data_IF_428021041194
#
_entry.id   IF_428021041194
#
_cell.length_a   1.000
_cell.length_b   1.000
_cell.length_c   1.000
_cell.angle_alpha   90.00
_cell.angle_beta   90.00
_cell.angle_gamma   90.00
#
_symmetry.space_group_name_H-M   'P 1'
#
loop_
_entity.id
_entity.type
_entity.pdbx_description
1 polymer ?
#
# COMPACT_ATOMS: atom_id res chain seq x y z
N UNK A 1 25.31 -0.25 -11.85
CA UNK A 1 23.94 0.92 -10.77
C UNK A 1 24.32 0.47 -9.72
N UNK A 2 23.89 0.98 -8.49
CA UNK A 2 24.85 0.73 -7.16
C UNK A 2 23.14 -0.27 -6.68
N UNK A 3 23.22 -0.64 -5.88
CA UNK A 3 22.33 -1.97 -5.43
C UNK A 3 21.50 -1.08 -4.83
N UNK A 4 20.96 -0.23 -4.12
CA UNK A 4 20.15 0.88 -3.51
C UNK A 4 19.11 1.42 -4.80
N UNK A 5 19.65 1.43 -6.02
CA UNK A 5 18.34 1.38 -7.13
C UNK A 5 17.59 0.67 -7.35
N UNK A 6 18.01 -0.79 -7.30
CA UNK A 6 17.08 -1.63 -7.41
C UNK A 6 16.06 -2.16 -6.41
N UNK A 7 16.61 -1.98 -5.19
CA UNK A 7 15.79 -1.69 -3.64
C UNK A 7 14.32 -1.02 -3.69
N UNK A 8 14.11 0.42 -4.50
CA UNK A 8 13.41 0.91 -5.05
C UNK A 8 12.35 0.85 -5.72
N UNK A 9 13.71 0.57 -6.94
CA UNK A 9 12.26 -0.47 -7.68
C UNK A 9 11.66 -1.38 -7.46
N UNK A 10 12.25 -2.34 -6.91
CA UNK A 10 11.14 -3.81 -6.49
C UNK A 10 10.76 -3.15 -5.36
N UNK A 11 9.84 -2.58 -4.45
CA UNK A 11 9.17 -1.40 -3.76
C UNK A 11 8.16 -1.12 -4.01
N UNK A 12 8.42 -0.21 -5.30
CA UNK A 12 7.48 -0.11 -6.45
C UNK A 12 7.01 -1.21 -7.03
N UNK A 13 7.34 -1.64 -7.74
CA UNK A 13 6.65 -2.90 -8.36
C UNK A 13 6.32 -3.42 -7.40
N UNK A 14 6.14 -4.06 -6.16
CA UNK A 14 5.59 -4.56 -5.09
C UNK A 14 4.37 -4.63 -4.51
N UNK A 15 4.77 -2.81 -4.00
CA UNK A 15 3.36 -2.18 -4.06
C UNK A 15 2.47 -2.04 -5.04
N UNK A 16 2.70 -2.00 -6.46
CA UNK A 16 1.85 -1.76 -7.59
C UNK A 16 1.23 -3.63 -7.66
N UNK A 17 1.65 -4.67 -6.93
CA UNK A 17 1.55 -5.76 -7.12
C UNK A 17 0.17 -5.82 -6.17
N UNK A 18 0.86 -5.51 -5.21
CA UNK A 18 -0.49 -5.12 -3.53
C UNK A 18 -1.21 -4.81 -3.94
N UNK A 19 -1.29 -3.18 -4.82
CA UNK A 19 -2.62 -2.62 -4.66
C UNK A 19 -3.41 -3.25 -5.63
N UNK A 20 -3.05 -3.66 -6.48
CA UNK A 20 -4.01 -4.98 -7.60
C UNK A 20 -4.97 -5.54 -6.98
N UNK A 21 -4.09 -6.55 -6.42
CA UNK A 21 -4.58 -7.69 -5.26
C UNK A 21 -5.12 -7.38 -4.00
N UNK A 22 -5.42 -6.24 -3.64
CA UNK A 22 -6.18 -5.65 -2.54
C UNK A 22 -7.12 -4.97 -3.16
N UNK A 23 -7.13 -4.29 -4.07
CA UNK A 23 -8.14 -4.01 -5.35
C UNK A 23 -9.11 -5.32 -5.28
N UNK A 24 -8.75 -6.27 -5.82
CA UNK A 24 -9.31 -7.54 -6.45
C UNK A 24 -9.91 -8.08 -5.33
N UNK A 25 -9.11 -8.01 -4.09
CA UNK A 25 -10.13 -8.69 -2.78
C UNK A 25 -11.28 -7.81 -2.66
N UNK A 26 -11.33 -6.50 -2.70
CA UNK A 26 -12.11 -5.33 -1.89
C UNK A 26 -13.39 -5.64 -2.96
N UNK A 27 -13.00 -5.74 -4.22
CA UNK A 27 -14.36 -6.58 -5.38
C UNK A 27 -15.00 -7.52 -4.66
N UNK A 28 -14.71 -8.64 -3.99
CA UNK A 28 -15.10 -9.37 -3.68
C UNK A 28 -15.31 -9.66 -2.41
N UNK A 29 -15.63 -8.66 -1.57
CA UNK A 29 -16.07 -8.45 -0.89
C UNK A 29 -15.12 -9.55 0.24
N UNK A 30 -14.03 -9.35 0.55
CA UNK A 30 -12.56 -9.72 1.15
C UNK A 30 -11.96 -8.24 1.51
N UNK A 31 -13.03 -7.66 2.45
CA UNK A 31 -13.07 -6.47 2.77
C UNK A 31 -11.66 -6.44 4.15
N UNK A 32 -11.19 -7.37 4.68
CA UNK A 32 -10.23 -6.84 5.80
C UNK A 32 -8.80 -7.35 5.27
N UNK A 33 -8.96 -8.44 4.58
CA UNK A 33 -7.71 -8.97 4.09
C UNK A 33 -7.27 -7.54 2.48
N UNK A 34 -8.61 -7.23 2.19
CA UNK A 34 -7.92 -5.99 0.60
C UNK A 34 -7.53 -4.98 1.74
N UNK A 35 -8.47 -4.04 2.66
CA UNK A 35 -7.47 -3.15 3.35
C UNK A 35 -6.27 -3.82 4.28
N UNK A 36 -6.05 -5.01 4.92
CA UNK A 36 -4.55 -5.05 4.93
C UNK A 36 -3.51 -4.77 3.86
N UNK A 37 -3.67 -5.66 2.19
CA UNK A 37 -2.70 -5.51 1.51
C UNK A 37 -2.86 -4.14 1.02
N UNK A 38 -3.89 -3.39 0.96
CA UNK A 38 -3.88 -1.96 0.76
C UNK A 38 -2.59 -1.10 1.50
N UNK A 39 -2.91 -1.19 2.92
CA UNK A 39 -2.28 -0.65 3.53
C UNK A 39 -0.61 -1.09 3.86
N UNK A 40 -0.56 -2.36 3.59
CA UNK A 40 0.67 -2.73 3.04
C UNK A 40 1.45 -2.34 1.69
N UNK A 41 0.47 -1.95 0.89
CA UNK A 41 1.18 -1.52 -0.09
C UNK A 41 1.76 -0.06 -0.09
N UNK A 42 0.86 0.69 0.45
CA UNK A 42 1.43 2.40 1.05
C UNK A 42 2.64 1.85 1.65
N UNK A 43 2.67 1.37 2.54
CA UNK A 43 3.97 1.29 3.81
C UNK A 43 5.64 1.20 2.57
N UNK A 44 4.98 0.18 1.75
CA UNK A 44 6.22 -0.19 0.19
C UNK A 44 6.05 0.82 -0.90
N UNK A 45 5.33 1.95 -1.31
CA UNK A 45 5.27 2.64 -1.86
C UNK A 45 5.93 4.31 -1.31
N UNK A 46 5.74 4.44 0.38
CA UNK A 46 6.58 5.38 0.62
C UNK A 46 7.91 5.74 0.68
N UNK A 47 8.66 4.80 0.19
CA UNK A 47 10.22 4.61 0.56
C UNK A 47 10.64 5.81 -1.16
N UNK A 48 10.31 4.89 -2.33
CA UNK A 48 10.12 5.55 -3.62
C UNK A 48 9.78 6.77 -3.70
N UNK A 49 8.32 7.17 -3.13
CA UNK A 49 7.59 8.65 -3.18
C UNK A 49 8.53 9.38 -2.31
N UNK A 50 8.93 9.21 -1.71
CA UNK A 50 9.74 10.24 -0.28
C UNK A 50 10.91 10.70 -1.53
N UNK A 51 11.65 9.55 -1.69
CA UNK A 51 12.66 9.74 -2.64
C UNK A 51 12.81 10.59 -3.85
N UNK A 52 11.63 10.65 -4.92
CA UNK A 52 11.34 11.40 -6.27
C UNK A 52 10.84 12.61 -6.01
N UNK A 53 10.58 12.50 -4.42
CA UNK A 53 9.81 14.03 -4.02
C UNK A 53 8.19 13.96 -4.20
N UNK A 54 7.21 12.82 -4.51
CA UNK A 54 6.15 13.00 -4.94
C UNK A 54 5.05 12.70 -3.74
N UNK A 55 5.19 14.15 -2.77
CA UNK A 55 4.33 14.28 -1.67
C UNK A 55 3.06 14.39 -1.23
N UNK A 56 2.50 14.27 -2.91
CA UNK A 56 1.29 14.35 -2.46
C UNK A 56 0.96 12.69 -2.86
N UNK A 57 1.76 11.78 -2.68
CA UNK A 57 1.42 10.50 -2.68
C UNK A 57 1.86 9.87 -1.53
N UNK A 58 2.67 10.74 -0.82
CA UNK A 58 3.08 10.45 0.40
C UNK A 58 2.34 10.55 1.10
N UNK A 59 1.56 12.22 1.03
CA UNK A 59 0.12 12.28 2.24
C UNK A 59 -0.82 11.74 1.95
N UNK A 60 -1.28 11.06 0.44
CA UNK A 60 -2.32 10.33 0.55
C UNK A 60 -1.49 8.99 1.18
N UNK A 61 -0.58 8.33 0.71
CA UNK A 61 -0.23 6.83 1.43
C UNK A 61 -0.39 7.25 2.99
N UNK A 62 -0.16 8.17 3.60
CA UNK A 62 -0.62 7.92 5.32
C UNK A 62 -1.35 8.54 5.85
N UNK A 63 -2.75 8.79 4.87
CA UNK A 63 -3.89 9.36 5.05
C UNK A 63 -4.80 7.95 4.94
N UNK A 64 -4.57 6.85 4.14
CA UNK A 64 -5.16 6.04 3.54
C UNK A 64 -4.83 4.98 4.36
N UNK A 65 -3.18 4.65 4.99
CA UNK A 65 -2.74 3.66 5.90
C UNK A 65 -3.75 3.73 7.25
N UNK A 66 -3.82 5.28 7.66
CA UNK A 66 -4.84 5.18 8.73
C UNK A 66 -6.59 4.52 8.74
N UNK A 67 -6.93 5.37 7.43
CA UNK A 67 -8.18 4.46 6.96
C UNK A 67 -7.89 3.28 7.10
N UNK A 68 -7.14 2.63 6.38
CA UNK A 68 -7.38 0.83 6.20
C UNK A 68 -6.99 0.14 7.80
N UNK A 69 -6.26 0.60 8.53
CA UNK A 69 -5.70 0.15 10.19
C UNK A 69 -7.38 0.36 10.77
N UNK A 70 -8.36 1.78 10.56
CA UNK A 70 -9.64 1.66 11.06
C UNK A 70 -10.27 1.11 10.51
N UNK A 71 -10.03 0.54 9.47
CA UNK A 71 -11.41 -0.38 9.01
C UNK A 71 -10.80 -1.79 8.70
N UNK A 72 -9.85 -2.03 9.31
CA UNK A 72 -9.04 -3.54 9.38
C UNK A 72 -9.55 -3.72 10.82
N UNK A 73 -9.58 -2.92 12.24
CA UNK A 73 -9.99 -3.02 13.44
C UNK A 73 -11.64 -2.64 13.35
N UNK A 74 -12.11 -2.60 12.47
CA UNK A 74 -13.36 -2.35 12.78
C UNK A 74 -14.54 -3.40 11.72
N UNK A 75 -13.43 -3.98 11.14
CA UNK A 75 -14.45 -5.05 10.57
C UNK A 75 -14.46 -6.54 11.36
N UNK A 76 -15.43 -6.96 10.76
CA UNK A 76 -15.65 -8.38 11.27
C UNK A 76 -15.09 -9.50 10.48
N UNK A 77 -14.25 -11.00 11.15
CA UNK A 77 -12.97 -11.68 10.30
C UNK A 77 -14.11 -12.74 10.42
N UNK A 78 -15.27 -12.66 10.25
CA UNK A 78 -16.41 -13.74 9.64
C UNK A 78 -15.83 -14.62 8.20
#
# INVERSE_FOLDING_TARGET
>A
MSSSNWQFVFFRYFASFLFILSHSLLVLDHLPVGAALHGLGEVFIAPWAFRERAWDLVVIAVLFFFFDIWGLINTPWN
#
